data_IF_222646287247
#
_entry.id   IF_222646287247
#
_cell.length_a   1.000
_cell.length_b   1.000
_cell.length_c   1.000
_cell.angle_alpha   90.00
_cell.angle_beta   90.00
_cell.angle_gamma   90.00
#
_symmetry.space_group_name_H-M   'P 1'
#
loop_
_entity.id
_entity.type
_entity.pdbx_description
1 polymer ?
#
# COMPACT_ATOMS: atom_id res chain seq x y z
N UNK A 1 -1.06 5.41 5.25
CA UNK A 1 -1.62 4.08 4.23
C UNK A 1 -2.62 3.16 5.68
N UNK A 2 -3.91 3.43 5.67
CA UNK A 2 -4.79 2.86 6.61
C UNK A 2 -5.28 1.16 6.11
N UNK A 3 -4.62 0.90 4.95
CA UNK A 3 -4.30 -0.41 5.16
C UNK A 3 -2.88 -1.03 5.00
N UNK A 4 -2.83 -2.84 4.61
CA UNK A 4 -1.75 -3.69 4.66
C UNK A 4 -1.74 -4.70 3.78
N UNK A 5 -0.69 -4.73 2.91
CA UNK A 5 -0.62 -5.87 1.57
C UNK A 5 -0.46 -6.93 1.87
N UNK A 6 -1.18 -8.20 1.90
CA UNK A 6 -0.43 -9.36 2.49
C UNK A 6 -0.54 -10.69 0.65
N UNK A 7 0.46 -11.43 0.72
CA UNK A 7 0.19 -12.76 0.10
C UNK A 7 -0.30 -13.34 0.96
N UNK A 8 -1.49 -14.16 0.67
CA UNK A 8 -1.74 -15.47 1.17
C UNK A 8 -2.51 -16.91 0.60
N UNK A 9 -1.87 -17.51 1.32
CA UNK A 9 -1.94 -19.18 0.40
C UNK A 9 -3.45 -19.70 1.08
N UNK A 10 -4.24 -20.04 0.29
CA UNK A 10 -5.79 -20.72 0.55
C UNK A 10 -5.20 -22.20 0.31
N UNK A 11 -6.78 -22.78 1.15
CA UNK A 11 -6.42 -24.34 1.18
C UNK A 11 -5.83 -25.03 -0.18
N UNK A 12 -6.83 -24.40 -1.39
CA UNK A 12 -6.43 -25.31 -2.88
C UNK A 12 -4.84 -24.60 -3.01
N UNK A 13 -3.79 -24.25 -1.98
CA UNK A 13 -2.36 -23.49 -2.47
C UNK A 13 -2.58 -22.37 -3.35
N UNK A 14 -3.28 -22.21 -3.73
CA UNK A 14 -3.23 -20.75 -4.54
C UNK A 14 -2.84 -19.55 -4.12
N UNK A 15 -2.26 -18.75 -4.47
CA UNK A 15 -1.61 -17.24 -4.05
C UNK A 15 -2.59 -16.10 -4.11
N UNK A 16 -2.98 -15.28 -3.27
CA UNK A 16 -4.04 -14.22 -3.35
C UNK A 16 -3.58 -13.11 -2.96
N UNK A 17 -3.42 -11.80 -3.44
CA UNK A 17 -2.59 -10.89 -3.07
C UNK A 17 -4.10 -10.22 -2.40
N UNK A 18 -4.08 -9.43 -0.55
CA UNK A 18 -4.97 -9.52 0.19
C UNK A 18 -4.56 -8.22 1.09
N UNK A 19 -5.55 -7.02 0.54
CA UNK A 19 -5.56 -5.93 1.73
C UNK A 19 -6.21 -6.12 2.64
N UNK A 20 -5.80 -5.64 3.42
CA UNK A 20 -6.30 -5.83 4.48
C UNK A 20 -6.45 -4.24 5.64
N UNK A 21 -7.40 -3.89 6.25
CA UNK A 21 -7.59 -3.13 6.97
C UNK A 21 -7.02 -2.78 8.39
N UNK A 22 -6.28 -1.93 8.85
CA UNK A 22 -5.28 -1.77 10.19
C UNK A 22 -6.66 -1.17 11.32
N UNK A 23 -7.35 -0.58 10.58
CA UNK A 23 -8.57 -0.09 11.61
C UNK A 23 -10.01 -0.02 10.86
N UNK A 24 -10.87 -0.02 11.45
CA UNK A 24 -12.25 0.18 11.16
C UNK A 24 -11.72 1.64 9.81
N UNK A 25 -12.79 1.21 8.57
CA UNK A 25 -12.72 1.98 7.21
C UNK A 25 -14.54 2.63 7.35
N UNK A 26 -14.53 4.11 7.58
CA UNK A 26 -16.00 4.26 7.30
C UNK A 26 -16.50 4.44 5.62
N UNK A 27 -17.65 4.54 5.47
CA UNK A 27 -17.82 5.08 4.15
C UNK A 27 -17.55 6.11 3.64
N UNK A 28 -16.68 6.33 2.63
CA UNK A 28 -16.28 7.04 2.09
C UNK A 28 -14.79 7.62 2.07
N UNK A 29 -14.19 6.65 2.95
CA UNK A 29 -12.80 6.85 3.29
C UNK A 29 -12.29 6.44 2.11
N UNK A 30 -10.73 6.68 1.61
CA UNK A 30 -10.07 6.62 0.65
C UNK A 30 -9.19 5.57 1.17
N UNK A 31 -9.19 4.39 0.59
CA UNK A 31 -8.61 2.99 0.81
C UNK A 31 -7.20 2.97 0.75
N UNK A 32 -5.97 3.32 1.23
CA UNK A 32 -4.93 3.64 1.28
C UNK A 32 -4.12 2.19 1.81
N UNK A 33 -3.02 1.59 0.70
CA UNK A 33 -2.02 0.63 1.42
C UNK A 33 -0.46 0.96 0.83
N UNK A 34 0.37 1.11 1.19
CA UNK A 34 1.84 0.75 0.72
C UNK A 34 2.33 -0.24 -0.34
N UNK A 35 2.74 1.01 -1.87
CA UNK A 35 3.03 0.06 -2.85
C UNK A 35 4.16 -0.86 -2.95
N UNK A 36 5.32 -0.29 -1.60
CA UNK A 36 6.25 -1.02 -1.76
C UNK A 36 7.57 -1.32 -2.77
N UNK A 37 7.33 -0.02 -3.58
CA UNK A 37 8.27 0.05 -4.87
C UNK A 37 9.75 -0.80 -3.86
N UNK A 38 10.12 -1.38 -4.73
CA UNK A 38 11.70 -2.11 -4.57
C UNK A 38 12.64 -0.69 -5.03
N UNK A 39 13.47 -0.42 -4.17
CA UNK A 39 14.85 0.43 -4.14
C UNK A 39 15.36 0.34 -5.72
N UNK A 40 14.61 0.63 -6.37
CA UNK A 40 15.08 0.88 -8.17
C UNK A 40 15.76 1.82 -7.87
N UNK A 41 16.83 2.09 -9.68
CA UNK A 41 17.56 2.98 -9.73
C UNK A 41 16.79 5.24 -9.02
N UNK A 42 17.57 5.43 -8.16
CA UNK A 42 17.29 6.95 -7.78
C UNK A 42 16.63 7.90 -8.95
N UNK A 43 17.08 7.55 -9.75
CA UNK A 43 16.13 8.42 -11.49
C UNK A 43 14.88 8.41 -11.69
N UNK A 44 13.78 7.57 -11.11
CA UNK A 44 12.68 7.37 -12.15
C UNK A 44 11.83 7.91 -10.31
N UNK A 45 12.01 8.80 -9.12
CA UNK A 45 11.00 8.95 -8.46
C UNK A 45 9.73 9.64 -8.43
N UNK A 46 8.76 8.98 -8.33
CA UNK A 46 7.65 9.13 -8.59
C UNK A 46 7.34 9.93 -7.69
N UNK A 47 6.79 11.54 -7.70
CA UNK A 47 6.12 12.29 -6.25
C UNK A 47 4.96 11.73 -5.89
N UNK A 48 4.87 11.75 -4.60
CA UNK A 48 3.45 11.30 -3.52
C UNK A 48 2.96 12.60 -3.81
N UNK A 49 1.16 11.96 -3.89
CA UNK A 49 0.64 12.99 -3.63
C UNK A 49 -0.62 13.14 -2.29
N UNK A 50 -0.25 12.08 -1.88
CA UNK A 50 -1.34 11.46 -0.64
C UNK A 50 -2.14 12.89 0.64
N UNK A 51 -0.95 13.80 0.69
CA UNK A 51 -1.20 15.07 1.25
C UNK A 51 -0.83 14.22 3.23
N UNK A 52 -0.35 13.25 3.37
CA UNK A 52 -0.10 13.01 4.66
C UNK A 52 0.91 13.89 5.56
N UNK A 53 1.05 14.22 6.70
CA UNK A 53 1.93 15.13 7.44
C UNK A 53 3.62 14.35 6.96
N UNK A 54 3.46 12.85 7.53
CA UNK A 54 4.60 12.38 7.28
C UNK A 54 4.87 11.23 6.57
N UNK A 55 4.32 11.95 5.53
CA UNK A 55 4.73 11.19 3.99
C UNK A 55 5.89 11.55 3.40
N UNK A 56 7.11 10.32 3.30
CA UNK A 56 8.14 10.45 2.45
C UNK A 56 8.34 11.42 1.05
N UNK A 57 7.23 11.62 0.43
CA UNK A 57 7.35 12.92 -0.74
C UNK A 57 7.55 12.35 -2.03
N UNK A 58 7.68 10.68 -1.80
CA UNK A 58 8.01 9.57 -3.21
C UNK A 58 7.36 8.41 -2.78
N UNK A 59 6.71 7.71 -3.84
CA UNK A 59 6.76 6.19 -3.70
C UNK A 59 6.98 5.00 -4.36
N UNK A 60 8.61 5.78 -4.14
CA UNK A 60 9.58 4.76 -4.41
C UNK A 60 11.41 5.12 -4.09
#
# INVERSE_FOLDING_TARGET
>A
PNCTCRILVCEAGQKHIVIIAKTAIRAGEEITYDYQFGIGNETDKLACLCGARSCLGRMN
#
